data_IF_156024328859
#
_entry.id   IF_156024328859
#
_cell.length_a   1.000
_cell.length_b   1.000
_cell.length_c   1.000
_cell.angle_alpha   90.00
_cell.angle_beta   90.00
_cell.angle_gamma   90.00
#
_symmetry.space_group_name_H-M   'P 1'
#
loop_
_entity.id
_entity.type
_entity.pdbx_description
1 polymer ?
#
# COMPACT_ATOMS: atom_id res chain seq x y z
N UNK A 1 16.56 -6.58 9.99
CA UNK A 1 15.56 -7.37 8.99
C UNK A 1 14.49 -6.21 8.79
N UNK A 2 14.23 -6.38 7.44
CA UNK A 2 12.81 -5.10 6.75
C UNK A 2 11.88 -5.81 6.03
N UNK A 3 10.35 -5.62 6.38
CA UNK A 3 9.69 -5.38 5.71
C UNK A 3 9.66 -4.91 4.30
N UNK A 4 9.71 -5.52 3.38
CA UNK A 4 10.26 -5.01 1.87
C UNK A 4 8.95 -4.84 1.00
N UNK A 5 8.98 -3.54 0.48
CA UNK A 5 7.84 -2.94 -0.71
C UNK A 5 8.58 -3.68 -2.34
N UNK A 6 7.66 -3.28 -3.02
CA UNK A 6 7.76 -3.37 -4.66
C UNK A 6 8.47 -2.00 -5.32
N UNK A 7 9.99 -2.18 -6.09
CA UNK A 7 9.94 -0.76 -6.60
C UNK A 7 9.07 0.18 -6.95
N UNK A 8 8.81 1.58 -6.36
CA UNK A 8 8.18 2.46 -6.63
C UNK A 8 7.44 2.05 -6.10
N UNK A 9 6.90 1.79 -4.92
CA UNK A 9 5.98 1.48 -3.48
C UNK A 9 6.43 2.66 -2.22
N UNK A 10 5.57 3.16 -2.05
CA UNK A 10 6.31 4.72 -0.56
C UNK A 10 5.99 3.61 0.64
N UNK A 11 6.46 4.20 1.55
CA UNK A 11 5.79 3.44 2.68
C UNK A 11 6.42 4.78 3.75
N UNK A 12 4.67 4.55 4.40
CA UNK A 12 4.59 5.22 5.29
C UNK A 12 4.91 5.06 6.56
N UNK A 13 4.95 4.04 6.84
CA UNK A 13 5.10 3.30 8.13
C UNK A 13 5.43 1.98 8.06
N UNK A 14 6.42 1.71 8.09
CA UNK A 14 7.50 0.64 7.84
C UNK A 14 8.29 0.58 9.34
N UNK A 15 8.51 -0.70 9.38
CA UNK A 15 9.46 -0.99 10.69
C UNK A 15 10.63 -2.03 10.74
N UNK A 16 11.97 -1.30 10.86
CA UNK A 16 12.59 -2.09 10.92
C UNK A 16 13.58 -2.35 12.44
N UNK A 17 14.24 -3.93 12.95
CA UNK A 17 14.86 -3.57 13.85
C UNK A 17 15.97 -3.93 14.05
N UNK A 18 17.19 -3.53 14.46
CA UNK A 18 18.82 -3.74 14.50
C UNK A 18 18.64 -3.83 16.02
N UNK A 19 20.03 -4.92 16.34
CA UNK A 19 20.85 -4.90 17.49
C UNK A 19 22.05 -4.15 17.89
N UNK A 20 21.77 -3.26 18.85
CA UNK A 20 22.70 -2.66 19.01
C UNK A 20 23.17 -2.49 19.92
N UNK A 21 24.99 -2.41 20.55
CA UNK A 21 25.06 -3.37 21.89
C UNK A 21 26.28 -1.72 22.24
N UNK A 22 25.95 -1.41 23.36
CA UNK A 22 27.00 -0.62 23.96
C UNK A 22 27.80 -1.44 25.27
N UNK A 23 28.88 -0.60 25.02
CA UNK A 23 30.11 -0.72 26.05
C UNK A 23 29.91 -0.98 27.52
N UNK A 24 28.87 -0.40 27.78
CA UNK A 24 28.37 -0.43 29.37
C UNK A 24 27.10 -1.52 29.28
N UNK A 25 26.43 -1.69 27.92
CA UNK A 25 25.15 -2.63 28.31
C UNK A 25 24.16 -1.98 28.70
N UNK A 26 24.47 -0.51 28.91
CA UNK A 26 23.08 0.12 28.91
C UNK A 26 22.48 0.75 27.20
N UNK A 27 20.93 0.32 27.33
CA UNK A 27 20.40 0.62 26.47
C UNK A 27 20.58 2.21 26.22
N UNK A 28 20.70 2.46 24.40
CA UNK A 28 20.65 3.94 23.92
C UNK A 28 19.70 4.90 24.04
N UNK A 29 19.68 5.74 24.55
CA UNK A 29 18.27 6.99 24.34
C UNK A 29 18.02 6.76 23.35
N UNK A 30 16.76 6.30 22.51
CA UNK A 30 15.44 6.43 21.97
C UNK A 30 15.90 7.87 21.30
N UNK A 31 15.73 8.72 21.90
CA UNK A 31 15.60 10.06 21.37
C UNK A 31 16.47 10.80 20.87
N UNK A 32 17.79 10.47 21.24
CA UNK A 32 19.55 10.62 20.48
C UNK A 32 19.06 9.55 19.32
N UNK A 33 19.34 8.77 19.65
CA UNK A 33 19.10 7.72 18.09
C UNK A 33 18.18 7.80 16.70
N UNK A 34 16.57 8.49 17.31
CA UNK A 34 15.97 9.09 16.15
C UNK A 34 16.55 10.37 15.30
N UNK A 35 17.33 11.08 16.55
CA UNK A 35 17.86 12.28 15.49
C UNK A 35 18.99 12.41 15.32
N UNK A 36 19.73 11.62 15.64
CA UNK A 36 21.36 11.41 14.72
C UNK A 36 20.85 10.40 13.71
N UNK A 37 19.92 9.39 13.36
CA UNK A 37 19.52 8.78 12.17
C UNK A 37 19.32 9.92 11.35
N UNK A 38 18.03 10.81 11.66
CA UNK A 38 17.37 11.66 10.82
C UNK A 38 18.44 12.83 9.79
N UNK A 39 19.27 12.92 11.52
CA UNK A 39 20.48 14.35 10.75
C UNK A 39 21.49 13.25 9.78
N UNK A 40 22.09 12.18 9.29
CA UNK A 40 22.71 11.37 8.70
C UNK A 40 21.95 10.93 7.70
N UNK A 41 21.15 11.14 7.85
CA UNK A 41 20.05 10.51 6.61
C UNK A 41 20.00 11.76 5.57
N UNK A 42 19.33 12.70 6.45
CA UNK A 42 19.22 14.74 5.87
C UNK A 42 21.02 14.52 5.06
N UNK A 43 21.84 14.16 5.96
CA UNK A 43 23.25 14.95 5.04
C UNK A 43 23.12 13.68 4.19
N UNK A 44 23.09 13.06 3.82
CA UNK A 44 23.32 12.15 2.69
C UNK A 44 22.27 12.36 1.57
N UNK A 45 21.64 13.21 1.53
CA UNK A 45 19.93 13.45 0.85
C UNK A 45 19.23 12.40 0.69
N UNK A 46 19.49 11.39 1.43
CA UNK A 46 18.07 9.98 1.05
C UNK A 46 16.76 10.62 1.36
N UNK A 47 15.75 10.23 1.12
CA UNK A 47 14.28 10.84 1.30
C UNK A 47 13.55 9.93 2.10
N UNK A 48 14.20 9.64 3.01
CA UNK A 48 14.21 8.71 4.59
C UNK A 48 14.22 9.61 5.46
N UNK A 49 12.58 9.19 6.18
CA UNK A 49 12.91 9.71 8.01
C UNK A 49 12.51 9.06 8.93
N UNK A 50 12.91 8.99 9.91
CA UNK A 50 12.74 7.88 10.93
C UNK A 50 11.49 8.58 11.81
N UNK A 51 10.47 8.18 12.13
CA UNK A 51 9.21 8.78 12.44
C UNK A 51 9.11 8.62 14.25
N UNK A 52 9.81 7.42 14.53
CA UNK A 52 9.82 6.76 16.26
C UNK A 52 11.22 5.66 15.92
N UNK A 53 11.74 5.82 17.30
CA UNK A 53 12.10 4.53 18.24
C UNK A 53 12.07 4.07 19.11
N UNK A 54 11.81 2.48 18.81
CA UNK A 54 11.53 2.05 20.86
C UNK A 54 12.59 1.18 21.17
N UNK A 55 12.67 0.66 22.35
CA UNK A 55 13.62 -0.51 23.08
C UNK A 55 12.60 -1.71 22.93
N UNK A 56 12.77 -2.61 22.17
CA UNK A 56 12.12 -3.87 22.52
C UNK A 56 12.81 -5.27 22.28
N UNK A 57 11.95 -6.19 23.05
CA UNK A 57 12.83 -7.32 23.97
C UNK A 57 13.66 -7.97 22.69
N UNK A 58 14.51 -8.75 22.85
CA UNK A 58 15.38 -9.50 22.34
C UNK A 58 14.50 -10.92 21.20
N UNK A 59 13.29 -11.04 21.84
CA UNK A 59 12.65 -11.90 20.89
C UNK A 59 11.87 -10.86 19.90
N UNK A 60 11.48 -9.80 19.90
CA UNK A 60 10.82 -9.18 18.99
C UNK A 60 11.50 -9.36 17.66
N UNK A 61 10.33 -9.84 16.65
CA UNK A 61 11.42 -10.05 15.11
C UNK A 61 10.07 -9.20 14.61
N UNK A 62 10.41 -8.01 13.80
CA UNK A 62 9.41 -6.86 13.13
C UNK A 62 8.68 -7.30 12.18
N UNK A 63 9.21 -8.86 11.38
CA UNK A 63 8.43 -9.43 10.24
C UNK A 63 7.46 -10.77 10.68
N UNK A 64 8.06 -10.78 11.84
CA UNK A 64 6.98 -12.35 12.33
C UNK A 64 5.80 -11.88 13.52
N UNK A 65 6.13 -11.13 14.36
CA UNK A 65 5.41 -10.40 14.59
C UNK A 65 4.93 -9.82 14.77
N UNK A 66 4.71 -8.95 13.27
CA UNK A 66 3.33 -8.61 12.26
C UNK A 66 2.41 -9.45 12.57
N UNK A 67 1.17 -8.72 13.08
CA UNK A 67 -0.11 -9.47 13.35
C UNK A 67 -0.95 -9.04 11.82
N UNK A 68 -0.15 -8.19 11.02
CA UNK A 68 -0.93 -7.65 9.69
C UNK A 68 -0.55 -6.41 9.31
N UNK A 69 -0.91 -5.79 7.93
CA UNK A 69 -0.16 -5.12 6.88
C UNK A 69 -1.85 -4.26 6.74
N UNK A 70 -1.56 -2.72 6.59
CA UNK A 70 -2.78 -1.87 5.64
C UNK A 70 -1.76 -1.61 4.56
N UNK A 71 -1.99 -1.37 3.53
CA UNK A 71 -2.10 -0.59 2.10
C UNK A 71 -2.69 0.61 1.71
N UNK A 72 -2.64 1.65 1.58
CA UNK A 72 -3.17 2.89 1.31
C UNK A 72 -2.91 2.88 -0.39
N UNK A 73 -3.40 2.77 -0.99
CA UNK A 73 -3.95 3.29 -2.41
C UNK A 73 -4.42 4.16 -2.73
N UNK A 74 -4.26 5.52 -3.30
CA UNK A 74 -4.68 6.73 -3.85
C UNK A 74 -4.75 6.68 -5.29
N UNK A 75 -6.24 6.82 -5.36
CA UNK A 75 -6.45 7.38 -7.05
C UNK A 75 -6.93 8.96 -6.71
N UNK A 76 -6.75 9.35 -7.95
CA UNK A 76 -7.68 10.67 -8.60
C UNK A 76 -8.55 10.56 -9.73
N UNK A 77 -10.09 10.90 -9.87
CA UNK A 77 -10.97 10.09 -10.89
C UNK A 77 -11.19 11.51 -11.42
N UNK A 78 -11.29 11.36 -12.63
CA UNK A 78 -11.41 12.83 -13.54
C UNK A 78 -13.04 13.52 -13.72
N UNK A 79 -13.24 14.67 -12.83
CA UNK A 79 -14.81 15.11 -12.83
C UNK A 79 -15.41 15.31 -14.43
N UNK A 80 -16.42 14.60 -14.15
CA UNK A 80 -17.25 14.56 -15.55
C UNK A 80 -17.82 15.94 -16.11
N UNK A 81 -17.42 17.32 -15.37
CA UNK A 81 -17.83 18.63 -15.76
C UNK A 81 -16.05 18.82 -17.04
N UNK A 82 -15.53 18.08 -16.55
CA UNK A 82 -13.90 18.92 -17.22
C UNK A 82 -14.17 17.95 -18.43
N UNK A 83 -14.87 16.27 -18.50
CA UNK A 83 -14.42 15.28 -19.56
C UNK A 83 -15.81 15.64 -20.63
N UNK A 84 -16.18 16.71 -20.76
CA UNK A 84 -17.25 17.44 -22.02
C UNK A 84 -16.67 18.47 -22.63
N UNK A 85 -15.87 19.26 -22.11
CA UNK A 85 -14.75 20.23 -22.84
C UNK A 85 -13.70 19.74 -24.10
N UNK A 86 -13.42 18.71 -23.45
CA UNK A 86 -11.88 17.79 -23.69
C UNK A 86 -12.36 17.00 -25.44
N UNK A 87 -13.25 17.80 -26.16
CA UNK A 87 -13.27 17.06 -27.27
C UNK A 87 -12.14 16.36 -28.49
N UNK A 88 -10.68 17.37 -27.70
CA UNK A 88 -9.47 16.70 -28.08
C UNK A 88 -9.27 15.47 -27.50
N UNK A 89 -8.67 14.52 -28.72
CA UNK A 89 -7.97 13.45 -28.36
C UNK A 89 -6.18 13.30 -27.30
N UNK A 90 -5.94 14.38 -27.58
CA UNK A 90 -4.75 15.15 -26.87
C UNK A 90 -5.19 14.69 -24.94
N UNK A 91 -4.07 14.09 -24.27
CA UNK A 91 -3.65 14.16 -23.45
C UNK A 91 -3.54 15.54 -22.05
N UNK A 92 -4.73 16.66 -22.34
CA UNK A 92 -5.16 17.82 -21.71
C UNK A 92 -4.57 17.75 -20.37
N UNK A 93 -5.72 16.33 -19.65
CA UNK A 93 -5.42 16.11 -18.40
C UNK A 93 -4.25 15.94 -17.43
N UNK A 94 -3.24 15.80 -18.85
CA UNK A 94 -2.10 14.88 -18.17
C UNK A 94 -0.94 16.70 -18.02
N UNK A 95 -1.48 17.89 -18.41
CA UNK A 95 -1.36 18.72 -18.06
C UNK A 95 -1.28 19.64 -17.14
N UNK A 96 -3.04 19.27 -16.52
CA UNK A 96 -2.97 19.99 -15.18
C UNK A 96 -2.99 19.05 -14.31
N UNK A 97 -1.94 17.88 -14.26
CA UNK A 97 -1.80 17.16 -13.50
C UNK A 97 -0.82 17.99 -12.00
N UNK A 98 -1.31 18.20 -10.57
CA UNK A 98 -0.58 18.72 -9.96
C UNK A 98 0.55 18.18 -9.41
N UNK A 99 2.17 18.70 -9.56
CA UNK A 99 2.98 18.43 -8.97
C UNK A 99 3.39 17.95 -8.01
N UNK A 100 2.53 18.37 -7.48
CA UNK A 100 2.96 17.72 -5.72
C UNK A 100 2.31 16.52 -5.51
N UNK A 101 1.72 15.82 -6.44
CA UNK A 101 0.68 14.33 -6.64
C UNK A 101 1.63 13.74 -7.89
N UNK A 102 2.24 14.34 -8.25
CA UNK A 102 3.13 13.37 -9.35
C UNK A 102 3.68 12.12 -8.48
N UNK A 103 3.29 11.24 -9.16
CA UNK A 103 4.21 9.55 -8.69
C UNK A 103 3.92 9.05 -6.92
N UNK A 104 2.42 10.03 -6.82
CA UNK A 104 2.15 9.67 -5.32
C UNK A 104 0.79 9.42 -5.51
N UNK A 105 0.27 9.71 -6.84
CA UNK A 105 -1.77 9.37 -6.83
C UNK A 105 -2.03 8.83 -8.49
N UNK A 106 -2.42 7.76 -8.56
CA UNK A 106 -3.22 7.36 -9.60
C UNK A 106 -3.91 8.26 -10.62
N UNK A 107 -4.05 8.90 -11.46
CA UNK A 107 -4.96 9.42 -12.14
C UNK A 107 -5.67 8.48 -13.21
N UNK A 108 -7.01 8.93 -13.23
CA UNK A 108 -7.79 8.12 -14.30
C UNK A 108 -8.53 8.79 -14.51
N UNK A 109 -8.53 8.95 -16.19
CA UNK A 109 -9.52 9.69 -16.51
C UNK A 109 -10.51 8.72 -17.64
N UNK A 110 -11.15 8.60 -16.99
CA UNK A 110 -12.95 7.47 -17.23
C UNK A 110 -14.18 8.14 -16.93
N UNK A 111 -14.89 8.81 -18.11
CA UNK A 111 -16.00 9.36 -17.58
C UNK A 111 -17.30 8.29 -16.89
N UNK A 112 -16.44 6.79 -17.08
CA UNK A 112 -17.58 5.66 -16.92
C UNK A 112 -17.15 5.24 -15.61
N UNK A 113 -16.16 5.62 -14.92
CA UNK A 113 -15.69 5.27 -13.76
C UNK A 113 -16.92 5.70 -12.40
N UNK A 114 -17.10 4.27 -12.20
CA UNK A 114 -18.68 4.53 -10.80
C UNK A 114 -17.77 3.87 -9.71
N UNK A 115 -17.61 4.57 -8.68
CA UNK A 115 -17.05 4.35 -7.47
C UNK A 115 -18.08 3.68 -6.28
N UNK A 116 -19.45 3.81 -6.49
CA UNK A 116 -20.06 2.65 -6.20
C UNK A 116 -20.50 1.12 -6.65
N UNK A 117 -19.74 0.58 -7.39
CA UNK A 117 -19.54 -0.22 -8.48
C UNK A 117 -18.13 -1.24 -8.01
N UNK A 118 -17.10 0.67 -7.91
CA UNK A 118 -16.16 -0.13 -7.40
C UNK A 118 -15.97 -0.63 -6.36
N UNK A 119 -17.07 0.13 -4.49
CA UNK A 119 -16.96 -0.39 -3.67
C UNK A 119 -17.56 -1.77 -3.70
N UNK A 120 -18.51 -1.99 -4.57
CA UNK A 120 -19.63 -3.12 -4.21
C UNK A 120 -18.63 -4.25 -4.55
N UNK A 121 -17.76 -4.03 -5.65
CA UNK A 121 -16.74 -4.86 -6.15
C UNK A 121 -15.50 -5.67 -4.93
N UNK A 122 -15.70 -4.46 -4.53
CA UNK A 122 -14.31 -4.35 -3.62
C UNK A 122 -14.55 -5.75 -2.34
N UNK A 123 -15.90 -5.63 -2.46
CA UNK A 123 -15.92 -6.25 -1.32
C UNK A 123 -16.14 -7.67 -1.51
N UNK A 124 -16.36 -8.11 -2.92
CA UNK A 124 -16.11 -9.56 -3.30
C UNK A 124 -14.35 -10.12 -3.12
N UNK A 125 -13.97 -9.03 -2.85
CA UNK A 125 -12.37 -9.33 -2.47
C UNK A 125 -12.10 -9.59 -1.14
N UNK A 126 -12.85 -9.16 -0.15
CA UNK A 126 -12.86 -8.96 1.33
C UNK A 126 -12.99 -10.94 1.65
N UNK A 127 -12.34 -11.56 2.67
CA UNK A 127 -12.21 -12.63 3.23
C UNK A 127 -11.22 -13.93 2.76
N UNK A 128 -11.61 -15.08 3.37
CA UNK A 128 -9.91 -15.70 2.73
C UNK A 128 -10.54 -16.77 1.46
N UNK A 129 -9.33 -16.23 0.74
CA UNK A 129 -9.92 -17.00 -1.02
C UNK A 129 -8.23 -17.26 -1.44
N UNK A 130 -8.23 -17.82 -2.75
CA UNK A 130 -6.91 -18.42 -3.49
C UNK A 130 -6.50 -16.98 -4.19
N UNK A 131 -5.57 -16.28 -3.66
CA UNK A 131 -5.42 -15.10 -5.08
C UNK A 131 -4.34 -15.26 -6.11
N UNK A 132 -4.27 -16.80 -6.33
CA UNK A 132 -3.12 -16.94 -7.66
C UNK A 132 -3.69 -16.07 -8.66
N UNK A 133 -4.59 -15.64 -9.01
CA UNK A 133 -5.13 -14.80 -10.28
C UNK A 133 -4.46 -13.44 -10.33
N UNK A 134 -4.43 -13.07 -8.43
CA UNK A 134 -3.59 -12.00 -8.11
C UNK A 134 -2.50 -11.51 -8.07
N UNK A 135 -1.53 -12.78 -8.33
CA UNK A 135 -0.03 -12.11 -8.14
C UNK A 135 0.98 -12.32 -9.26
N UNK A 136 1.68 -11.39 -9.62
CA UNK A 136 2.72 -11.76 -10.56
C UNK A 136 3.41 -12.96 -10.37
N UNK A 137 3.60 -13.57 -11.26
CA UNK A 137 4.70 -14.69 -11.52
C UNK A 137 6.13 -13.76 -11.77
N UNK A 138 6.84 -14.09 -10.52
CA UNK A 138 8.64 -13.76 -10.57
C UNK A 138 9.07 -14.76 -11.51
N UNK A 139 9.49 -15.13 -12.53
CA UNK A 139 10.20 -15.63 -13.56
C UNK A 139 11.13 -16.36 -12.48
N UNK A 140 10.94 -17.42 -11.76
CA UNK A 140 11.83 -18.65 -11.08
C UNK A 140 11.25 -19.57 -11.97
N UNK A 141 12.39 -19.97 -12.92
CA UNK A 141 12.25 -21.36 -13.56
C UNK A 141 12.21 -22.09 -12.14
N UNK A 142 11.08 -23.37 -12.48
CA UNK A 142 11.12 -24.17 -11.65
C UNK A 142 10.71 -24.07 -10.24
N UNK A 143 9.77 -23.78 -10.09
CA UNK A 143 9.09 -23.61 -8.53
C UNK A 143 7.40 -24.02 -8.51
N UNK A 144 7.23 -25.07 -8.84
CA UNK A 144 5.84 -25.26 -8.64
C UNK A 144 5.18 -25.40 -7.68
N UNK A 145 5.97 -25.16 -6.19
CA UNK A 145 5.33 -25.42 -5.30
C UNK A 145 5.04 -23.57 -5.06
N UNK A 146 5.44 -22.51 -5.20
CA UNK A 146 5.00 -20.74 -5.61
C UNK A 146 3.14 -21.14 -5.77
N UNK A 147 2.96 -22.32 -6.29
CA UNK A 147 1.83 -22.22 -7.08
C UNK A 147 1.13 -22.96 -6.55
N UNK A 148 1.13 -24.09 -5.06
CA UNK A 148 0.30 -24.34 -4.63
C UNK A 148 -0.67 -23.48 -3.63
N UNK A 149 -2.25 -24.08 -3.27
CA UNK A 149 -3.10 -23.41 -2.84
C UNK A 149 -2.28 -22.94 -1.15
N UNK A 150 -1.82 -23.49 -0.20
CA UNK A 150 -0.89 -23.45 0.68
C UNK A 150 -0.11 -22.06 0.20
N UNK A 151 -0.10 -21.66 -0.22
CA UNK A 151 1.56 -20.28 -0.55
C UNK A 151 0.64 -19.04 -1.04
N UNK A 152 -0.70 -19.53 -2.18
CA UNK A 152 -1.51 -18.10 -2.34
C UNK A 152 -2.94 -17.51 -1.57
N UNK A 153 -3.13 -18.96 -0.60
CA UNK A 153 -4.25 -18.48 -0.03
C UNK A 153 -4.27 -17.09 0.78
N UNK A 154 -4.74 -15.80 0.66
CA UNK A 154 -4.33 -14.86 1.83
C UNK A 154 -5.92 -14.34 2.38
N UNK A 155 -5.90 -13.82 3.52
CA UNK A 155 -6.95 -13.56 4.24
C UNK A 155 -6.94 -11.94 4.00
N UNK A 156 -8.16 -11.29 3.36
CA UNK A 156 -8.21 -10.27 3.17
C UNK A 156 -9.31 -9.78 4.39
N UNK A 157 -8.93 -8.78 5.47
CA UNK A 157 -9.61 -8.57 6.61
C UNK A 157 -10.65 -7.51 6.14
N UNK A 158 -10.25 -6.92 5.83
CA UNK A 158 -10.53 -5.26 5.14
C UNK A 158 -10.62 -4.46 3.96
N UNK A 159 -11.46 -3.59 3.26
CA UNK A 159 -11.17 -2.83 1.89
C UNK A 159 -12.34 -1.84 2.66
N UNK A 160 -11.58 -0.41 2.75
CA UNK A 160 -12.05 0.58 3.01
C UNK A 160 -11.81 1.33 1.90
N UNK A 161 -12.81 2.22 1.28
CA UNK A 161 -12.84 3.36 0.19
C UNK A 161 -13.07 4.05 0.93
N UNK A 162 -12.48 5.33 1.06
CA UNK A 162 -12.67 6.69 1.68
C UNK A 162 -12.62 7.55 0.35
N UNK A 163 -13.74 8.52 0.91
CA UNK A 163 -13.16 10.40 -0.16
C UNK A 163 -11.93 10.45 0.20
N UNK A 164 -11.00 10.87 -0.58
CA UNK A 164 -9.62 11.63 0.07
C UNK A 164 -9.87 13.22 -0.53
N UNK A 165 -8.54 13.49 -0.13
CA UNK A 165 -8.21 14.70 -0.82
C UNK A 165 -6.83 15.12 -1.17
N UNK A 166 -6.55 15.89 -2.11
CA UNK A 166 -5.17 16.50 -2.68
C UNK A 166 -4.64 17.00 -1.65
N UNK A 167 -3.40 16.50 -1.80
CA UNK A 167 -1.76 17.37 -1.08
C UNK A 167 -1.52 18.15 -1.66
N UNK A 168 -1.71 18.86 -2.76
CA UNK A 168 -1.31 20.02 -3.39
C UNK A 168 -1.56 21.47 -2.25
N UNK A 169 -1.23 22.48 -2.57
CA UNK A 169 -0.97 23.39 -1.22
C UNK A 169 -1.19 24.87 -2.06
N UNK A 170 -2.13 25.73 -1.62
CA UNK A 170 -2.57 27.12 -2.11
C UNK A 170 -3.22 26.32 -3.68
N UNK A 171 -3.19 27.55 -4.59
CA UNK A 171 -4.15 27.80 -6.00
C UNK A 171 -4.09 26.58 -6.83
N UNK A 172 -3.38 25.69 -6.52
CA UNK A 172 -2.80 24.10 -7.16
C UNK A 172 -3.80 23.20 -6.55
N UNK A 173 -4.14 23.61 -5.13
CA UNK A 173 -5.03 22.94 -4.15
C UNK A 173 -6.79 22.79 -4.90
N UNK A 174 -6.55 24.00 -4.95
CA UNK A 174 -8.15 24.49 -5.41
C UNK A 174 -8.29 23.54 -6.97
N UNK A 175 -7.61 24.10 -8.02
CA UNK A 175 -7.57 23.77 -9.15
C UNK A 175 -7.58 22.43 -9.49
N UNK A 176 -6.85 21.49 -8.41
CA UNK A 176 -6.64 20.19 -8.20
C UNK A 176 -8.19 19.71 -7.88
N UNK A 177 -8.61 20.43 -6.91
CA UNK A 177 -10.55 19.76 -6.46
C UNK A 177 -11.14 19.85 -7.28
N UNK A 178 -10.83 21.19 -7.68
CA UNK A 178 -12.18 21.16 -9.13
C UNK A 178 -12.28 20.21 -10.26
N UNK A 179 -10.63 19.66 -10.31
CA UNK A 179 -10.73 18.62 -11.89
C UNK A 179 -11.03 17.26 -11.27
N UNK A 180 -10.60 17.00 -9.90
CA UNK A 180 -10.28 15.19 -9.36
C UNK A 180 -11.37 15.26 -8.07
N UNK A 181 -11.63 13.55 -8.58
CA UNK A 181 -12.13 13.45 -6.82
C UNK A 181 -11.13 12.14 -6.38
N UNK A 182 -10.92 12.10 -5.52
CA UNK A 182 -10.03 11.83 -4.58
C UNK A 182 -10.46 10.55 -3.97
N UNK A 183 -9.48 9.50 -4.01
CA UNK A 183 -10.24 8.47 -3.16
C UNK A 183 -9.16 7.37 -2.93
N UNK A 184 -9.07 7.08 -1.33
CA UNK A 184 -8.30 6.45 -0.58
C UNK A 184 -8.70 4.85 0.05
N UNK A 185 -7.99 3.94 -1.00
CA UNK A 185 -8.64 2.33 -0.61
C UNK A 185 -7.45 1.92 -0.02
N UNK A 186 -8.14 1.97 1.47
CA UNK A 186 -7.28 1.13 2.47
C UNK A 186 -7.62 -0.19 2.76
N UNK A 187 -6.52 -1.47 2.13
CA UNK A 187 -6.45 -2.68 2.30
C UNK A 187 -5.82 -3.32 3.45
N UNK A 188 -6.32 -3.99 4.27
CA UNK A 188 -6.00 -4.72 5.48
C UNK A 188 -6.14 -5.93 5.43
N UNK A 189 -4.81 -6.55 5.75
CA UNK A 189 -4.53 -8.60 5.99
C UNK A 189 -3.19 -8.41 6.11
N UNK A 190 -3.38 -10.02 7.03
CA UNK A 190 -2.10 -10.38 7.46
C UNK A 190 -1.02 -10.02 6.81
N UNK A 191 -1.00 -10.54 5.36
CA UNK A 191 0.01 -10.80 4.01
C UNK A 191 -0.49 -10.90 3.15
N UNK A 192 0.63 -10.23 2.07
CA UNK A 192 0.14 -10.39 0.56
C UNK A 192 0.98 -11.03 -0.69
N UNK A 193 0.40 -11.41 -1.76
CA UNK A 193 1.22 -12.24 -2.53
C UNK A 193 1.91 -10.55 -3.35
N UNK A 194 3.14 -11.39 -4.04
CA UNK A 194 3.51 -10.42 -4.65
C UNK A 194 2.92 -9.56 -5.82
N UNK A 195 2.60 -8.07 -5.67
CA UNK A 195 1.93 -7.39 -6.79
C UNK A 195 0.36 -7.52 -6.59
N UNK A 196 -0.04 -8.46 -5.44
CA UNK A 196 -1.42 -9.04 -5.24
C UNK A 196 -2.80 -7.22 -4.78
N UNK A 197 -1.98 -6.11 -3.94
CA UNK A 197 -2.80 -5.37 -4.02
C UNK A 197 -3.18 -4.58 -5.30
N UNK A 198 -2.05 -4.25 -6.15
CA UNK A 198 -2.05 -3.51 -7.20
C UNK A 198 -3.06 -3.92 -8.72
N UNK A 199 -3.03 -5.58 -8.39
CA UNK A 199 -3.72 -6.65 -9.01
C UNK A 199 -5.26 -6.22 -9.10
N UNK A 200 -5.34 -6.47 -7.53
CA UNK A 200 -6.97 -6.37 -6.56
C UNK A 200 -7.12 -4.82 -6.80
N UNK A 201 -6.49 -3.72 -7.11
CA UNK A 201 -7.14 -2.55 -7.46
C UNK A 201 -7.28 -2.48 -9.02
N UNK A 202 -6.21 -2.93 -9.85
CA UNK A 202 -6.40 -2.89 -11.52
C UNK A 202 -7.81 -3.56 -11.49
N UNK A 203 -8.17 -4.36 -11.09
CA UNK A 203 -9.61 -4.95 -11.13
C UNK A 203 -10.92 -4.09 -10.81
N UNK A 204 -10.42 -3.72 -9.85
CA UNK A 204 -11.44 -2.87 -8.96
C UNK A 204 -11.97 -1.70 -10.24
N UNK A 205 -10.73 -1.03 -10.79
CA UNK A 205 -10.85 0.23 -11.47
C UNK A 205 -11.44 -0.39 -12.79
N UNK A 206 -11.12 -1.67 -13.40
CA UNK A 206 -11.84 -2.50 -14.83
C UNK A 206 -13.26 -2.82 -14.84
N UNK A 207 -13.68 -2.87 -13.15
CA UNK A 207 -14.92 -3.13 -13.30
C UNK A 207 -15.89 -1.64 -13.16
N UNK A 208 -15.20 -1.18 -12.39
CA UNK A 208 -15.66 0.64 -12.05
C UNK A 208 -15.48 1.38 -13.37
N UNK A 209 -15.18 1.14 -14.48
CA UNK A 209 -14.78 1.33 -15.84
C UNK A 209 -15.59 0.56 -16.69
N UNK A 210 -15.96 -0.27 -16.35
CA UNK A 210 -16.91 -1.24 -17.74
C UNK A 210 -16.18 -2.12 -18.68
N UNK A 211 -14.77 -1.85 -18.04
CA UNK A 211 -13.79 -2.89 -19.09
C UNK A 211 -13.85 -4.13 -18.52
N UNK A 212 -14.55 -4.49 -17.21
CA UNK A 212 -14.79 -6.50 -17.12
C UNK A 212 -16.21 -6.15 -16.30
N UNK A 213 -16.45 -6.58 -15.88
CA UNK A 213 -17.88 -7.30 -15.21
C UNK A 213 -17.28 -7.97 -13.91
N UNK A 214 -18.45 -7.30 -12.77
CA UNK A 214 -18.78 -7.83 -11.76
C UNK A 214 -18.15 -9.68 -11.47
N UNK A 215 -18.96 -10.12 -13.21
CA UNK A 215 -18.82 -11.72 -12.61
C UNK A 215 -17.35 -12.44 -13.14
N UNK A 216 -16.86 -11.67 -14.17
CA UNK A 216 -15.77 -11.81 -14.54
C UNK A 216 -14.86 -11.43 -12.95
N UNK A 217 -14.44 -10.75 -12.52
CA UNK A 217 -14.00 -10.08 -11.46
C UNK A 217 -13.82 -11.77 -10.21
N UNK A 218 -15.11 -11.75 -10.11
CA UNK A 218 -15.62 -13.14 -9.35
C UNK A 218 -15.48 -14.38 -10.07
N UNK A 219 -15.23 -14.26 -11.50
CA UNK A 219 -14.41 -15.98 -11.70
C UNK A 219 -13.24 -15.71 -11.82
N UNK A 220 -12.17 -14.49 -12.09
CA UNK A 220 -10.79 -14.70 -11.16
C UNK A 220 -10.58 -14.60 -9.92
N UNK A 221 -11.29 -14.93 -9.18
CA UNK A 221 -11.32 -14.65 -7.27
C UNK A 221 -11.35 -16.47 -7.37
N UNK A 222 -12.83 -17.26 -7.71
CA UNK A 222 -13.15 -18.54 -7.35
C UNK A 222 -12.61 -19.56 -8.46
N UNK A 223 -12.07 -19.35 -9.57
CA UNK A 223 -11.26 -19.85 -10.19
C UNK A 223 -9.46 -19.73 -10.18
N UNK A 224 -8.93 -19.57 -9.51
CA UNK A 224 -7.73 -19.51 -9.01
C UNK A 224 -6.53 -20.19 -9.75
N UNK A 225 -6.25 -19.29 -11.33
CA UNK A 225 -5.04 -19.49 -12.07
C UNK A 225 -4.58 -18.14 -12.83
N UNK A 226 -3.43 -18.33 -13.24
CA UNK A 226 -2.68 -17.47 -13.60
C UNK A 226 -3.08 -16.96 -14.68
N UNK A 227 -3.80 -18.03 -15.75
CA UNK A 227 -4.51 -17.46 -17.00
C UNK A 227 -5.74 -17.21 -16.87
N UNK A 228 -6.40 -17.47 -16.21
CA UNK A 228 -7.74 -16.64 -15.29
C UNK A 228 -7.51 -14.92 -15.40
N UNK A 229 -6.42 -14.25 -15.60
CA UNK A 229 -6.06 -12.88 -15.19
C UNK A 229 -6.65 -12.17 -16.50
N UNK A 230 -7.90 -11.43 -16.25
CA UNK A 230 -8.48 -10.80 -17.27
C UNK A 230 -7.75 -9.75 -17.80
N UNK A 231 -6.94 -10.03 -19.52
CA UNK A 231 -6.30 -9.46 -20.54
C UNK A 231 -7.03 -8.14 -20.84
N UNK A 232 -8.07 -7.35 -20.23
CA UNK A 232 -8.78 -6.10 -20.38
C UNK A 232 -8.19 -5.10 -18.43
N UNK A 233 -7.68 -5.64 -17.70
CA UNK A 233 -7.25 -5.25 -16.26
C UNK A 233 -5.92 -5.09 -16.69
N UNK A 234 -5.46 -3.66 -16.51
CA UNK A 234 -4.29 -3.08 -16.47
C UNK A 234 -3.65 -2.85 -14.54
N UNK A 235 -2.44 -3.62 -14.88
CA UNK A 235 -1.51 -3.49 -13.41
C UNK A 235 -1.73 -1.98 -13.21
N UNK A 236 -2.34 -1.34 -11.81
CA UNK A 236 -2.49 -0.44 -11.57
C UNK A 236 -0.69 0.14 -11.16
N UNK A 237 -0.57 1.39 -11.21
CA UNK A 237 1.09 1.48 -10.90
C UNK A 237 1.53 1.54 -9.69
N UNK A 238 3.03 1.96 -9.33
CA UNK A 238 3.23 1.29 -7.89
C UNK A 238 3.27 2.62 -7.18
N UNK A 239 3.63 3.85 -8.06
CA UNK A 239 3.31 4.89 -6.94
C UNK A 239 2.50 5.46 -6.07
N UNK A 240 1.51 5.07 -6.95
CA UNK A 240 0.32 5.01 -5.92
C UNK A 240 -0.37 4.06 -4.50
N UNK A 241 0.67 3.55 -4.18
CA UNK A 241 0.76 2.29 -3.47
C UNK A 241 1.42 3.06 -2.75
N UNK A 242 0.95 3.07 -0.82
CA UNK A 242 2.05 2.75 0.27
C UNK A 242 1.60 2.06 1.16
N UNK A 243 2.85 1.53 1.74
CA UNK A 243 2.92 0.74 2.74
C UNK A 243 2.33 1.61 4.24
N UNK A 244 0.77 1.84 4.20
CA UNK A 244 0.29 2.05 5.16
C UNK A 244 0.50 2.46 6.61
N UNK A 245 0.42 0.85 7.66
CA UNK A 245 0.81 0.35 8.43
C UNK A 245 1.16 -1.33 8.84
N UNK A 246 1.82 -1.19 9.96
CA UNK A 246 2.16 -2.50 10.04
C UNK A 246 1.75 -2.60 11.34
N UNK A 247 1.03 -3.50 11.99
CA UNK A 247 0.31 -4.24 12.58
C UNK A 247 1.27 -4.79 13.85
N UNK A 248 0.99 -4.66 14.87
CA UNK A 248 2.17 -5.30 15.91
C UNK A 248 0.87 -5.82 17.55
N UNK A 249 1.20 -6.72 17.85
CA UNK A 249 0.57 -6.96 19.34
C UNK A 249 1.70 -5.88 20.34
N UNK A 250 0.82 -5.38 21.05
CA UNK A 250 1.77 -4.54 21.92
C UNK A 250 2.80 -4.83 23.02
N UNK A 251 1.92 -5.98 23.57
CA UNK A 251 2.67 -6.96 24.32
C UNK A 251 4.37 -7.69 23.88
N UNK A 252 4.57 -8.00 22.66
CA UNK A 252 5.16 -8.44 22.09
C UNK A 252 6.56 -7.06 21.85
N UNK A 253 6.18 -5.83 22.14
CA UNK A 253 6.60 -4.65 21.88
C UNK A 253 7.77 -3.70 23.24
N UNK A 254 6.56 -4.43 24.37
CA UNK A 254 7.62 -4.00 25.64
C UNK A 254 8.15 -4.55 25.65
N UNK A 255 9.34 -3.41 25.96
CA UNK A 255 11.03 -3.32 26.63
C UNK A 255 10.78 -3.83 27.82
N UNK A 256 11.43 -5.22 28.53
CA UNK A 256 11.12 -5.32 30.43
C UNK A 256 12.13 -4.58 30.78
N UNK A 257 11.72 -3.36 31.83
CA UNK A 257 11.69 -2.75 32.41
C UNK A 257 12.45 -3.65 33.51
N UNK A 258 14.08 -3.95 33.99
CA UNK A 258 14.41 -4.53 34.80
C UNK A 258 14.59 -3.87 36.01
N UNK A 259 13.68 -3.51 37.14
CA UNK A 259 13.62 -2.61 38.66
C UNK A 259 14.81 -3.62 38.95
N UNK A 260 16.05 -3.31 38.64
CA UNK A 260 17.02 -3.57 39.39
C UNK A 260 18.06 -2.12 39.55
N UNK A 261 17.59 -1.39 40.18
CA UNK A 261 18.06 -0.25 41.94
C UNK A 261 17.15 -0.14 42.81
N UNK A 262 17.08 -1.31 43.55
CA UNK A 262 16.30 -0.27 44.75
C UNK A 262 16.99 -1.57 45.67
N UNK A 263 17.69 -1.30 46.22
CA UNK A 263 18.37 -2.14 47.68
C UNK A 263 20.11 -2.15 46.53
N UNK A 264 20.92 -1.26 47.70
CA UNK A 264 20.66 -1.10 49.35
C UNK A 264 22.13 -0.24 48.95
#
# INVERSE_FOLDING_TARGET
MYCSTDSGVHALHTTVHVDLQRRDDMPYDVKTITGVLNRILCKHSLPIRILNTRLVPETFHCRYNAVGRTYLYRIAVTKSSVVTTATSKNKQFEAYLPVEELHRCYFIHDPNFDVQRFKEASRLLVGRHDFRTFMSTVREKNNDRAFHPMFTVRDINEINVKRGKTTAVGVNSELAESLYNYWDIEIKGKSFLYKQVRRMIGSLIAVATNRITEKSLYEMLTIPSKHNWDHRVLLSPAFGLYLYRVHYNEKDMEFPINDSKTST
#
